data_IF_614818576004
#
_entry.id   IF_614818576004
#
_cell.length_a   1.000
_cell.length_b   1.000
_cell.length_c   1.000
_cell.angle_alpha   90.00
_cell.angle_beta   90.00
_cell.angle_gamma   90.00
#
_symmetry.space_group_name_H-M   'P 1'
#
loop_
_entity.id
_entity.type
_entity.pdbx_description
1 polymer ?
#
# COMPACT_ATOMS: atom_id res chain seq x y z
N UNK A 1 -39.19 -3.59 9.94
CA UNK A 1 -38.99 -2.33 9.23
C UNK A 1 -37.65 -1.52 8.40
N UNK A 2 -37.29 -1.68 7.37
CA UNK A 2 -36.73 -1.23 6.66
C UNK A 2 -36.04 0.07 6.51
N UNK A 3 -35.08 0.55 6.41
CA UNK A 3 -34.27 1.34 5.69
C UNK A 3 -33.31 1.65 4.70
N UNK A 4 -33.86 1.47 3.40
CA UNK A 4 -33.34 1.75 1.97
C UNK A 4 -31.83 2.67 2.13
N UNK A 5 -30.30 2.20 1.41
CA UNK A 5 -29.78 3.14 1.55
C UNK A 5 -30.18 3.21 -0.38
N UNK A 6 -30.26 4.09 -0.67
CA UNK A 6 -30.28 4.84 -2.00
C UNK A 6 -29.20 4.42 -2.72
N UNK A 7 -29.54 4.10 -3.94
CA UNK A 7 -27.80 3.84 -5.05
C UNK A 7 -27.76 4.95 -5.29
N UNK A 8 -26.09 5.00 -5.47
CA UNK A 8 -25.09 6.38 -5.81
C UNK A 8 -25.27 5.91 -7.06
N UNK A 9 -25.98 7.16 -8.09
CA UNK A 9 -26.16 7.32 -9.57
C UNK A 9 -24.34 7.29 -10.02
N UNK A 10 -24.00 6.26 -10.69
CA UNK A 10 -22.58 5.99 -11.36
C UNK A 10 -22.23 7.46 -12.12
N UNK A 11 -23.41 7.79 -13.06
CA UNK A 11 -22.78 8.93 -14.44
C UNK A 11 -22.75 10.09 -13.46
N UNK A 12 -22.65 10.49 -12.35
CA UNK A 12 -22.32 12.14 -11.89
C UNK A 12 -20.45 11.68 -11.11
N UNK A 13 -19.96 10.50 -11.13
CA UNK A 13 -18.74 10.83 -10.75
C UNK A 13 -17.57 10.95 -11.82
N UNK A 14 -17.72 10.72 -13.36
CA UNK A 14 -16.88 11.44 -13.86
C UNK A 14 -16.87 13.13 -13.90
N UNK A 15 -17.88 13.80 -13.80
CA UNK A 15 -17.99 14.71 -13.92
C UNK A 15 -17.33 15.38 -12.45
N UNK A 16 -17.57 14.65 -11.61
CA UNK A 16 -16.47 15.36 -10.28
C UNK A 16 -15.87 14.87 -9.94
N UNK A 17 -14.69 13.93 -10.83
CA UNK A 17 -13.64 13.77 -10.80
C UNK A 17 -12.85 14.88 -11.16
N UNK A 18 -12.95 15.53 -12.45
CA UNK A 18 -12.39 16.46 -12.88
C UNK A 18 -12.35 17.93 -12.22
N UNK A 19 -13.75 17.74 -11.09
CA UNK A 19 -14.21 19.45 -11.02
C UNK A 19 -13.48 19.07 -9.52
N UNK A 20 -13.26 18.15 -8.61
CA UNK A 20 -12.79 18.02 -7.70
C UNK A 20 -10.48 18.11 -7.92
N UNK A 21 -10.30 17.69 -9.17
CA UNK A 21 -9.42 18.33 -9.46
C UNK A 21 -8.57 19.75 -8.82
N UNK A 22 -9.69 20.62 -9.76
CA UNK A 22 -9.57 22.19 -9.82
C UNK A 22 -10.15 22.56 -8.49
N UNK A 23 -11.81 22.04 -7.96
CA UNK A 23 -12.22 22.58 -6.81
C UNK A 23 -11.64 22.97 -5.91
N UNK A 24 -10.70 23.34 -5.20
CA UNK A 24 -10.13 24.31 -4.22
C UNK A 24 -11.21 24.56 -2.79
N UNK A 25 -11.65 24.08 -2.22
CA UNK A 25 -13.01 24.10 -1.13
C UNK A 25 -12.69 23.98 -0.06
N UNK A 26 -12.27 23.86 0.82
CA UNK A 26 -11.81 24.08 2.84
C UNK A 26 -10.79 23.68 3.27
N UNK A 27 -9.69 24.55 2.65
CA UNK A 27 -8.24 24.15 4.08
C UNK A 27 -7.91 26.05 3.55
N UNK A 28 -7.94 26.51 4.75
CA UNK A 28 -6.80 27.77 4.86
C UNK A 28 -6.14 28.30 3.60
N UNK A 29 -6.21 29.31 2.85
CA UNK A 29 -5.20 29.92 1.87
C UNK A 29 -3.59 29.66 2.42
N UNK A 30 -2.96 28.88 2.27
CA UNK A 30 -1.40 29.04 1.91
C UNK A 30 -1.38 28.78 0.87
N UNK A 31 -0.31 30.35 0.45
CA UNK A 31 -0.15 30.35 -1.40
C UNK A 31 0.72 29.02 -1.81
N UNK A 32 -0.02 28.72 -2.98
CA UNK A 32 0.87 27.29 -3.44
C UNK A 32 1.87 28.27 -4.09
N UNK A 33 3.05 27.29 -3.87
CA UNK A 33 4.15 28.29 -4.67
C UNK A 33 4.22 27.13 -5.72
N UNK A 34 4.73 27.55 -6.81
CA UNK A 34 4.70 26.91 -8.41
C UNK A 34 5.84 25.83 -8.55
N UNK A 35 6.61 25.26 -7.53
CA UNK A 35 7.45 24.31 -6.97
C UNK A 35 6.00 23.15 -6.80
N UNK A 36 5.27 23.72 -5.73
CA UNK A 36 4.33 22.12 -5.51
C UNK A 36 3.46 22.18 -6.29
N UNK A 37 2.95 23.04 -7.98
CA UNK A 37 2.10 22.46 -8.60
C UNK A 37 2.84 21.26 -9.86
N UNK A 38 4.48 21.79 -9.59
CA UNK A 38 5.04 20.74 -10.07
C UNK A 38 5.08 19.21 -9.59
N UNK A 39 5.14 19.16 -8.66
CA UNK A 39 5.41 18.46 -7.99
C UNK A 39 3.71 17.21 -7.48
N UNK A 40 2.95 18.06 -7.94
CA UNK A 40 0.88 17.29 -7.88
C UNK A 40 1.49 16.23 -9.35
N UNK A 41 2.13 17.10 -10.29
CA UNK A 41 1.91 15.97 -11.95
C UNK A 41 2.71 15.30 -11.76
N UNK A 42 4.54 15.36 -11.15
CA UNK A 42 5.39 13.98 -11.34
C UNK A 42 4.74 13.07 -10.25
N UNK A 43 3.84 13.45 -9.34
CA UNK A 43 3.12 12.03 -8.43
C UNK A 43 2.37 10.98 -9.87
N UNK A 44 2.03 11.71 -10.41
CA UNK A 44 1.10 10.76 -11.88
C UNK A 44 2.05 9.95 -12.60
N UNK A 45 3.26 10.33 -13.00
CA UNK A 45 3.74 9.55 -13.84
C UNK A 45 4.03 8.31 -14.05
N UNK A 46 4.39 7.55 -12.72
CA UNK A 46 4.06 6.20 -12.52
C UNK A 46 2.86 5.82 -12.86
N UNK A 47 1.92 6.03 -12.64
CA UNK A 47 0.68 5.82 -13.19
C UNK A 47 0.66 5.65 -14.38
N UNK A 48 0.74 6.94 -14.77
CA UNK A 48 0.62 6.92 -16.39
C UNK A 48 1.93 6.02 -17.60
N UNK A 49 2.74 5.93 -16.91
CA UNK A 49 3.75 4.92 -17.13
C UNK A 49 3.28 3.38 -17.35
N UNK A 50 2.97 3.28 -16.09
CA UNK A 50 2.36 1.83 -16.14
C UNK A 50 0.72 1.71 -16.78
N UNK A 51 0.10 2.59 -16.92
CA UNK A 51 -0.78 2.63 -18.09
C UNK A 51 -0.54 2.48 -19.73
N UNK A 52 0.44 3.68 -19.74
CA UNK A 52 1.02 3.66 -21.51
C UNK A 52 2.00 1.35 -21.69
N UNK A 53 2.46 1.58 -20.55
CA UNK A 53 3.30 -0.12 -20.89
C UNK A 53 1.80 -1.11 -21.20
N UNK A 54 0.78 -0.96 -20.68
CA UNK A 54 -0.42 -1.83 -20.35
C UNK A 54 -1.04 -1.41 -22.41
N UNK A 55 -1.12 -0.87 -22.52
CA UNK A 55 -1.73 -0.08 -23.66
C UNK A 55 -0.83 -0.52 -24.76
N UNK A 56 -0.16 -0.41 -24.62
CA UNK A 56 1.16 -0.81 -25.99
C UNK A 56 1.41 -2.16 -25.79
N UNK A 57 1.19 -3.63 -24.28
CA UNK A 57 0.84 -4.74 -24.80
C UNK A 57 -0.22 -5.22 -25.28
N UNK A 58 -1.56 -4.37 -24.65
CA UNK A 58 -2.18 -4.84 -25.31
C UNK A 58 -2.43 -4.82 -26.81
N UNK A 59 -1.74 -3.90 -27.68
CA UNK A 59 -1.78 -3.98 -28.88
C UNK A 59 -1.00 -4.79 -29.93
N UNK A 60 0.42 -5.23 -28.83
CA UNK A 60 1.51 -6.25 -28.96
C UNK A 60 1.04 -8.05 -29.08
N UNK A 61 -0.28 -7.86 -28.12
CA UNK A 61 -0.34 -8.99 -27.42
C UNK A 61 -1.44 -9.47 -28.63
N UNK A 62 -2.48 -8.47 -28.53
CA UNK A 62 -4.42 -8.27 -29.60
C UNK A 62 -3.58 -8.54 -30.96
N UNK A 63 -3.15 -7.61 -31.47
CA UNK A 63 -3.20 -7.56 -32.75
C UNK A 63 -2.21 -8.37 -33.52
N UNK A 64 -0.67 -7.57 -32.83
CA UNK A 64 0.37 -8.36 -33.58
C UNK A 64 0.58 -9.74 -33.00
N UNK A 65 0.22 -10.46 -31.88
CA UNK A 65 0.39 -12.09 -31.94
C UNK A 65 -1.05 -12.77 -32.12
N UNK A 66 -2.06 -12.09 -31.36
CA UNK A 66 -3.45 -13.41 -31.71
C UNK A 66 -3.78 -12.80 -32.89
N UNK A 67 -4.16 -11.95 -33.36
CA UNK A 67 -4.95 -11.63 -34.65
C UNK A 67 -3.88 -11.38 -36.14
N UNK A 68 -2.64 -11.32 -35.55
CA UNK A 68 -1.48 -11.41 -37.26
C UNK A 68 -0.98 -12.50 -37.31
N UNK A 69 -0.71 -12.77 -35.73
CA UNK A 69 0.69 -14.28 -35.79
C UNK A 69 -0.10 -15.70 -35.42
N UNK A 70 -1.47 -15.24 -34.97
CA UNK A 70 -1.65 -16.79 -34.62
C UNK A 70 -2.72 -17.16 -35.84
N UNK A 71 -2.18 -18.93 -36.05
CA UNK A 71 -3.44 -18.92 -37.28
C UNK A 71 -4.50 -20.03 -36.96
N UNK A 72 -4.20 -20.52 -35.98
CA UNK A 72 -5.65 -21.41 -35.40
C UNK A 72 -6.68 -20.45 -34.98
N UNK A 73 -7.88 -20.77 -34.54
CA UNK A 73 -8.65 -19.54 -34.38
C UNK A 73 -9.06 -20.64 -32.99
N UNK A 74 -9.19 -21.61 -32.68
CA UNK A 74 -9.56 -21.63 -31.80
C UNK A 74 -8.50 -21.77 -30.37
N UNK A 75 -7.41 -21.22 -30.62
CA UNK A 75 -5.95 -20.63 -29.89
C UNK A 75 -6.11 -19.59 -29.59
N UNK A 76 -6.33 -18.69 -30.69
CA UNK A 76 -6.98 -17.09 -30.94
C UNK A 76 -7.73 -16.76 -29.66
N UNK A 77 -9.03 -17.74 -29.67
CA UNK A 77 -10.22 -16.96 -29.23
C UNK A 77 -9.48 -17.65 -27.61
N UNK A 78 -9.40 -18.62 -27.29
CA UNK A 78 -8.87 -19.10 -26.10
C UNK A 78 -8.10 -18.27 -25.10
N UNK A 79 -6.89 -17.73 -26.45
CA UNK A 79 -5.95 -16.35 -25.75
C UNK A 79 -6.77 -15.62 -25.64
N UNK A 80 -7.54 -14.57 -26.65
CA UNK A 80 -8.45 -13.30 -25.95
C UNK A 80 -9.12 -13.39 -24.74
N UNK A 81 -9.76 -14.58 -24.53
CA UNK A 81 -10.78 -14.94 -23.39
C UNK A 81 -10.05 -14.91 -22.25
N UNK A 82 -9.21 -15.69 -22.15
CA UNK A 82 -8.24 -15.42 -20.85
C UNK A 82 -7.67 -14.06 -20.56
N UNK A 83 -6.51 -13.52 -20.99
CA UNK A 83 -5.88 -12.60 -21.44
C UNK A 83 -7.53 -11.01 -21.25
N UNK A 84 -8.04 -11.24 -21.88
CA UNK A 84 -9.35 -9.71 -20.89
C UNK A 84 -9.65 -9.90 -20.18
N UNK A 85 -9.96 -11.04 -19.09
CA UNK A 85 -9.92 -11.80 -17.74
C UNK A 85 -9.38 -11.28 -17.28
N UNK A 86 -8.12 -12.09 -17.10
CA UNK A 86 -6.85 -11.39 -16.56
C UNK A 86 -6.34 -10.20 -16.60
N UNK A 87 -6.66 -8.82 -17.99
CA UNK A 87 -6.38 -7.48 -18.01
C UNK A 87 -7.23 -6.87 -17.15
N UNK A 88 -8.63 -7.67 -17.23
CA UNK A 88 -10.04 -7.11 -16.37
C UNK A 88 -9.59 -6.75 -14.95
N UNK A 89 -8.99 -8.01 -14.41
CA UNK A 89 -8.98 -8.11 -12.54
C UNK A 89 -7.89 -7.03 -12.29
N UNK A 90 -6.55 -7.37 -13.01
CA UNK A 90 -5.06 -6.73 -13.10
C UNK A 90 -5.95 -5.05 -12.85
N UNK A 91 -6.22 -4.44 -13.97
CA UNK A 91 -6.98 -3.16 -13.81
C UNK A 91 -8.24 -2.70 -13.24
N UNK A 92 -9.02 -3.49 -12.76
CA UNK A 92 -9.69 -3.47 -11.32
C UNK A 92 -8.92 -3.26 -10.27
N UNK A 93 -7.65 -4.18 -9.94
CA UNK A 93 -7.17 -4.47 -8.64
C UNK A 93 -6.62 -3.13 -8.58
N UNK A 94 -5.53 -2.89 -9.73
CA UNK A 94 -4.77 -1.49 -9.72
C UNK A 94 -5.67 -0.12 -9.74
N UNK A 95 -6.84 0.41 -10.22
CA UNK A 95 -7.93 1.28 -10.11
C UNK A 95 -7.96 1.24 -8.55
N UNK A 96 -8.92 0.69 -7.85
CA UNK A 96 -8.80 0.31 -6.69
C UNK A 96 -7.64 0.23 -5.65
N UNK A 97 -6.30 -0.16 -5.92
CA UNK A 97 -5.38 0.51 -5.59
C UNK A 97 -5.08 1.89 -5.27
N UNK A 98 -5.11 2.39 -6.34
CA UNK A 98 -4.85 3.75 -6.51
C UNK A 98 -5.77 5.02 -6.06
N UNK A 99 -7.02 4.93 -6.22
CA UNK A 99 -8.30 5.39 -6.28
C UNK A 99 -9.09 5.78 -5.03
N UNK A 100 -7.99 4.34 -4.28
CA UNK A 100 -9.62 4.29 -2.95
C UNK A 100 -8.96 5.31 -1.96
N UNK A 101 -9.38 6.32 -1.48
CA UNK A 101 -8.88 7.10 -0.51
C UNK A 101 -8.58 6.71 0.49
N UNK A 102 -7.38 7.54 1.26
CA UNK A 102 -6.86 7.05 2.35
C UNK A 102 -7.28 7.31 3.49
N UNK A 103 -7.61 6.42 4.10
CA UNK A 103 -8.15 6.65 5.78
C UNK A 103 -7.29 7.34 6.80
N UNK A 104 -7.75 8.01 7.24
CA UNK A 104 -6.78 8.96 8.30
C UNK A 104 -7.54 8.50 9.93
N UNK A 105 -6.79 8.98 10.75
CA UNK A 105 -7.78 8.88 12.47
C UNK A 105 -9.05 9.34 12.43
N UNK A 106 -9.67 9.31 13.06
CA UNK A 106 -10.98 9.85 13.59
C UNK A 106 -10.82 10.91 14.52
N UNK A 107 -11.65 11.69 14.38
CA UNK A 107 -11.67 13.26 14.89
C UNK A 107 -11.42 12.63 16.55
N UNK A 108 -11.63 11.83 17.32
CA UNK A 108 -11.19 11.60 18.78
C UNK A 108 -9.59 11.48 18.88
N UNK A 109 -8.91 11.42 17.73
CA UNK A 109 -7.58 11.37 18.09
C UNK A 109 -6.99 12.68 17.70
N UNK A 110 -7.31 13.70 17.10
CA UNK A 110 -7.06 15.21 17.09
C UNK A 110 -7.62 16.10 18.24
N UNK A 111 -6.35 16.30 18.41
CA UNK A 111 -5.97 17.37 19.56
C UNK A 111 -6.63 18.71 19.50
N UNK A 112 -7.28 19.84 19.83
CA UNK A 112 -7.39 20.94 19.89
C UNK A 112 -6.34 22.07 19.63
N UNK A 113 -6.77 22.98 18.76
CA UNK A 113 -5.86 23.72 18.39
C UNK A 113 -4.39 24.29 19.32
N UNK A 114 -5.43 24.79 20.40
CA UNK A 114 -5.20 25.26 21.64
C UNK A 114 -4.24 24.99 22.02
N UNK A 115 -4.84 23.66 22.76
CA UNK A 115 -4.18 22.29 22.90
C UNK A 115 -2.90 22.02 23.13
N UNK A 116 -2.84 21.54 21.29
CA UNK A 116 -1.71 21.38 20.22
C UNK A 116 -1.24 22.33 19.81
N UNK A 117 -1.08 24.02 20.50
CA UNK A 117 -0.36 24.94 20.34
C UNK A 117 0.56 24.74 22.06
N UNK A 118 0.02 24.55 22.55
CA UNK A 118 0.29 24.35 24.40
C UNK A 118 1.48 23.55 24.26
N UNK A 119 1.07 22.04 23.53
CA UNK A 119 1.98 20.72 23.64
C UNK A 119 3.76 21.02 22.91
N UNK A 120 3.12 22.32 21.49
CA UNK A 120 4.13 22.63 21.00
C UNK A 120 5.35 23.74 21.79
N UNK A 121 4.76 24.70 22.24
CA UNK A 121 5.63 25.25 22.97
C UNK A 121 6.22 24.83 24.36
N UNK A 122 5.45 23.65 24.70
CA UNK A 122 5.87 22.67 25.98
C UNK A 122 7.77 22.33 25.87
N UNK A 123 8.42 22.93 26.58
CA UNK A 123 10.43 22.58 26.70
C UNK A 123 10.64 21.43 27.34
N UNK A 124 9.69 20.96 28.34
CA UNK A 124 10.29 19.97 28.76
C UNK A 124 9.10 18.53 28.26
N UNK A 125 10.07 17.51 28.09
CA UNK A 125 9.87 15.89 27.41
C UNK A 125 9.08 15.11 28.49
N UNK A 126 9.57 15.51 29.56
CA UNK A 126 8.37 15.01 31.16
C UNK A 126 6.97 15.09 30.99
N UNK A 127 6.59 16.83 31.03
CA UNK A 127 5.40 17.03 30.74
C UNK A 127 5.03 17.27 29.96
N UNK A 128 5.52 17.19 28.44
CA UNK A 128 4.87 16.80 27.46
C UNK A 128 4.17 15.35 27.13
N UNK A 129 4.88 14.46 27.59
CA UNK A 129 4.39 12.89 28.21
C UNK A 129 3.46 12.80 29.03
N UNK A 130 3.63 13.38 30.11
CA UNK A 130 2.37 13.46 31.27
C UNK A 130 0.85 14.49 30.41
N UNK A 131 0.78 15.35 29.76
CA UNK A 131 -0.09 15.65 28.95
C UNK A 131 -0.69 14.82 28.04
N UNK A 132 0.43 14.39 26.94
CA UNK A 132 -0.52 13.34 26.15
C UNK A 132 -1.01 12.12 26.77
N UNK A 133 -0.33 11.52 27.47
CA UNK A 133 -1.35 10.57 28.50
C UNK A 133 -2.45 11.28 28.98
N UNK A 134 -2.44 11.90 29.66
CA UNK A 134 -3.71 13.15 30.80
C UNK A 134 -4.74 12.44 29.25
N UNK A 135 -4.40 13.57 28.16
CA UNK A 135 -5.41 13.65 26.68
C UNK A 135 -5.74 12.38 26.26
N UNK A 136 -4.77 11.29 25.85
CA UNK A 136 -5.01 9.96 25.81
C UNK A 136 -6.21 9.11 26.76
N UNK A 137 -5.71 9.16 28.25
CA UNK A 137 -7.11 8.60 28.75
C UNK A 137 -8.43 9.33 28.82
N UNK A 138 -8.55 10.94 28.51
CA UNK A 138 -9.60 11.69 28.52
C UNK A 138 -10.55 11.74 27.75
N UNK A 139 -9.76 11.47 26.26
CA UNK A 139 -10.28 10.64 25.37
C UNK A 139 -10.62 9.13 25.21
N UNK A 140 -10.47 8.34 25.94
CA UNK A 140 -10.10 6.92 26.09
C UNK A 140 -9.75 6.43 24.69
N UNK A 141 -8.55 6.65 24.40
CA UNK A 141 -8.23 6.32 23.12
C UNK A 141 -7.62 4.98 22.96
N UNK A 142 -8.06 3.97 22.38
CA UNK A 142 -7.38 2.65 21.79
C UNK A 142 -5.80 2.86 21.47
N UNK A 143 -4.88 2.90 22.38
CA UNK A 143 -3.55 3.07 22.27
C UNK A 143 -2.45 2.19 22.57
N UNK A 144 -2.29 1.31 22.56
CA UNK A 144 -1.54 0.59 23.11
C UNK A 144 0.12 0.81 22.76
N UNK A 145 0.59 1.11 21.43
CA UNK A 145 1.47 1.01 21.08
C UNK A 145 2.80 2.32 21.81
N UNK A 146 3.84 2.87 21.88
CA UNK A 146 4.84 4.10 22.24
C UNK A 146 5.85 3.79 21.44
N UNK A 147 6.20 4.78 21.72
CA UNK A 147 7.67 5.18 21.50
C UNK A 147 8.80 4.66 22.21
N UNK A 148 10.06 4.29 21.86
CA UNK A 148 11.40 3.38 22.86
C UNK A 148 11.24 4.07 24.38
N UNK A 149 11.07 5.34 24.59
CA UNK A 149 10.91 5.92 25.58
C UNK A 149 9.79 6.15 26.35
N UNK A 150 9.01 5.32 25.57
CA UNK A 150 7.61 5.38 26.68
C UNK A 150 6.57 6.35 26.36
N UNK A 151 6.86 7.22 25.66
CA UNK A 151 5.87 8.64 24.88
C UNK A 151 4.83 7.77 24.59
N UNK A 152 3.85 8.77 24.57
CA UNK A 152 2.36 8.50 23.29
C UNK A 152 2.91 8.79 21.93
N UNK A 153 2.80 8.05 21.02
CA UNK A 153 3.11 8.39 19.81
C UNK A 153 1.75 9.49 19.16
N UNK A 154 2.82 10.64 18.95
CA UNK A 154 2.00 12.33 18.78
C UNK A 154 2.44 12.48 17.25
N UNK A 155 1.52 13.18 16.80
CA UNK A 155 1.91 13.66 15.50
C UNK A 155 1.80 15.42 15.34
N UNK A 156 2.51 16.20 15.27
CA UNK A 156 2.94 17.22 15.26
C UNK A 156 2.57 18.35 14.32
N UNK A 157 2.22 17.79 13.01
CA UNK A 157 1.97 18.18 12.34
C UNK A 157 0.42 18.09 12.05
N UNK A 158 -0.16 16.89 12.19
CA UNK A 158 -1.80 16.57 12.40
C UNK A 158 -2.15 17.11 13.43
N UNK A 159 -1.43 17.51 14.62
CA UNK A 159 -1.85 17.85 16.07
C UNK A 159 -2.73 16.73 15.84
N UNK A 160 -2.55 15.02 16.30
CA UNK A 160 -3.33 14.00 16.56
C UNK A 160 -2.67 13.45 17.58
N UNK A 161 -2.39 12.58 18.49
CA UNK A 161 -2.27 11.30 18.80
C UNK A 161 -2.41 10.18 17.82
N UNK A 162 -0.85 9.61 17.64
CA UNK A 162 -1.72 8.53 16.23
C UNK A 162 -2.31 7.16 16.92
N UNK A 163 -3.23 6.74 16.35
CA UNK A 163 -3.42 5.13 16.04
C UNK A 163 -2.24 4.37 16.13
N UNK A 164 -2.69 2.84 16.66
CA UNK A 164 -1.30 2.05 16.64
C UNK A 164 -1.54 1.56 14.93
N UNK A 165 -0.47 1.73 14.69
CA UNK A 165 -0.03 1.17 13.30
C UNK A 165 -0.13 2.28 12.03
N UNK A 166 -0.60 3.58 12.79
CA UNK A 166 -0.46 4.85 11.92
C UNK A 166 0.54 5.62 11.78
N UNK A 167 0.85 6.17 10.43
CA UNK A 167 2.23 6.90 10.66
C UNK A 167 1.74 8.38 9.32
N UNK A 168 2.12 9.56 9.82
CA UNK A 168 2.34 10.65 8.81
C UNK A 168 3.18 10.55 7.87
N UNK A 169 2.86 10.13 6.39
CA UNK A 169 3.24 10.57 5.49
C UNK A 169 3.64 11.65 4.92
N UNK A 170 4.41 11.75 4.95
CA UNK A 170 5.18 14.00 4.33
C UNK A 170 4.37 14.02 3.14
N UNK A 171 4.44 12.81 2.26
CA UNK A 171 4.04 12.97 0.60
C UNK A 171 2.30 13.16 0.26
N UNK A 172 1.92 12.14 1.53
CA UNK A 172 0.05 12.75 1.50
C UNK A 172 0.08 14.01 2.61
N UNK A 173 0.84 14.44 3.00
CA UNK A 173 0.71 15.16 4.56
C UNK A 173 -0.21 15.18 5.22
N UNK A 174 -0.72 13.83 5.95
CA UNK A 174 -1.91 13.54 6.86
C UNK A 174 -1.30 12.02 7.48
N UNK A 175 -1.85 12.46 8.85
CA UNK A 175 -1.73 10.88 9.05
C UNK A 175 -2.98 9.89 8.68
N UNK A 176 -2.02 8.58 8.60
CA UNK A 176 -3.07 7.35 7.55
C UNK A 176 -2.76 6.26 8.57
N UNK A 177 -3.90 5.61 8.53
CA UNK A 177 -4.45 4.50 9.33
C UNK A 177 -3.29 3.23 8.35
N UNK A 178 -2.81 2.02 9.49
CA UNK A 178 -2.29 1.00 9.12
C UNK A 178 -1.16 1.24 8.04
N UNK A 179 -0.22 2.69 8.20
CA UNK A 179 0.57 3.04 6.90
C UNK A 179 1.59 1.64 6.77
N UNK A 180 1.76 1.37 5.46
CA UNK A 180 2.66 0.47 4.92
C UNK A 180 4.13 1.49 4.82
N UNK A 181 3.47 1.73 2.99
CA UNK A 181 4.46 2.69 2.19
C UNK A 181 3.70 3.63 1.45
N UNK A 182 4.53 4.25 0.70
CA UNK A 182 3.74 5.44 -0.52
C UNK A 182 4.85 4.85 -1.63
N UNK A 183 3.85 4.30 -2.52
CA UNK A 183 4.16 4.17 -3.39
C UNK A 183 3.65 3.71 -4.85
N UNK A 184 2.83 5.29 -5.84
CA UNK A 184 3.09 6.17 -5.68
C UNK A 184 1.75 6.89 -5.46
N UNK A 185 0.70 6.18 -4.66
CA UNK A 185 -0.47 6.63 -3.88
C UNK A 185 -0.07 5.38 -2.28
N UNK A 186 -0.40 6.78 -1.02
CA UNK A 186 -0.36 5.64 0.13
C UNK A 186 -0.60 4.36 0.51
N UNK A 187 -0.05 3.43 0.67
CA UNK A 187 -0.77 2.09 0.56
C UNK A 187 -1.24 1.79 2.22
N UNK A 188 -2.08 1.51 2.40
CA UNK A 188 -2.47 1.36 3.83
C UNK A 188 -3.67 0.55 4.11
N UNK A 189 -4.79 0.51 5.27
CA UNK A 189 -5.78 -0.19 5.75
C UNK A 189 -6.60 -0.24 4.92
N UNK A 190 -7.26 1.07 3.60
CA UNK A 190 -8.36 1.02 3.37
C UNK A 190 -7.76 0.33 2.01
N UNK A 191 -6.42 0.11 1.05
CA UNK A 191 -6.39 -0.22 -0.10
C UNK A 191 -5.67 -1.46 -0.13
N UNK A 192 -4.78 -1.86 1.24
CA UNK A 192 -4.03 -2.92 1.03
C UNK A 192 -4.56 -4.61 0.16
N UNK A 193 -5.57 -4.64 0.88
CA UNK A 193 -6.07 -5.62 0.03
C UNK A 193 -6.21 -5.61 -1.43
N UNK A 194 -5.90 -4.25 -1.93
CA UNK A 194 -6.42 -4.16 -3.32
C UNK A 194 -4.94 -4.26 -3.90
N UNK A 195 -3.99 -3.61 -3.13
CA UNK A 195 -2.78 -3.86 -3.77
C UNK A 195 -2.22 -5.25 -3.80
N UNK A 196 -2.11 -5.62 -2.98
CA UNK A 196 -2.11 -7.05 -3.04
C UNK A 196 -2.39 -7.90 -4.04
N UNK A 197 -4.32 -7.89 -4.13
CA UNK A 197 -4.76 -8.48 -5.30
C UNK A 197 -3.94 -7.62 -6.57
N UNK A 198 -3.58 -6.54 -6.79
CA UNK A 198 -2.44 -6.10 -7.65
C UNK A 198 -1.71 -6.41 -8.11
N UNK A 199 -0.61 -7.07 -7.15
CA UNK A 199 0.38 -7.75 -7.28
C UNK A 199 0.38 -8.84 -7.70
N UNK A 200 -0.73 -9.67 -7.14
CA UNK A 200 -1.24 -11.13 -7.69
C UNK A 200 -1.72 -11.14 -9.18
N UNK A 201 -2.73 -10.16 -9.36
CA UNK A 201 -3.35 -10.26 -10.83
C UNK A 201 -2.15 -10.04 -11.72
N UNK A 202 -1.33 -9.01 -11.34
CA UNK A 202 0.21 -8.37 -12.66
C UNK A 202 0.85 -9.83 -12.80
N UNK A 203 1.38 -10.71 -11.56
CA UNK A 203 2.33 -11.98 -11.88
C UNK A 203 1.41 -12.71 -12.39
N UNK A 204 -0.16 -13.03 -12.35
CA UNK A 204 -0.74 -13.96 -13.09
C UNK A 204 -0.89 -13.73 -14.43
N UNK A 205 -0.86 -12.13 -14.97
CA UNK A 205 -0.85 -11.60 -15.76
C UNK A 205 0.23 -11.66 -16.85
N UNK A 206 1.84 -11.62 -16.22
CA UNK A 206 3.12 -11.17 -16.39
C UNK A 206 3.19 -12.93 -16.93
N UNK A 207 3.06 -13.96 -16.48
CA UNK A 207 3.57 -15.10 -16.25
C UNK A 207 2.22 -15.86 -17.65
N UNK A 208 1.28 -15.33 -18.01
CA UNK A 208 0.45 -15.47 -18.90
C UNK A 208 0.97 -15.73 -20.03
N UNK A 209 1.17 -13.98 -20.13
CA UNK A 209 1.70 -13.04 -21.48
C UNK A 209 2.98 -13.71 -21.41
N UNK A 210 4.21 -14.26 -20.86
CA UNK A 210 5.20 -15.22 -21.09
C UNK A 210 5.05 -16.41 -21.25
N UNK A 211 4.38 -17.12 -20.85
CA UNK A 211 4.00 -18.40 -21.53
C UNK A 211 3.16 -18.61 -22.99
N UNK A 212 2.34 -17.75 -23.17
CA UNK A 212 1.90 -17.79 -24.26
C UNK A 212 2.05 -17.08 -25.49
N UNK A 213 3.30 -15.93 -25.31
CA UNK A 213 4.00 -15.54 -26.27
C UNK A 213 5.27 -16.27 -26.16
N UNK A 214 5.81 -16.99 -25.55
CA UNK A 214 7.21 -17.87 -25.93
C UNK A 214 7.52 -18.50 -27.10
N UNK A 215 6.21 -19.25 -27.68
CA UNK A 215 6.50 -19.69 -29.02
C UNK A 215 6.70 -18.90 -30.27
N UNK A 216 5.98 -17.71 -30.54
CA UNK A 216 5.96 -16.69 -31.10
C UNK A 216 7.21 -15.82 -30.66
N UNK A 217 7.85 -15.66 -29.87
CA UNK A 217 8.86 -14.82 -29.37
C UNK A 217 10.46 -16.18 -30.22
N UNK A 218 10.34 -17.37 -30.10
CA UNK A 218 11.03 -18.38 -30.66
C UNK A 218 10.98 -18.10 -31.93
N UNK A 219 9.74 -18.33 -32.61
CA UNK A 219 9.69 -18.17 -34.27
C UNK A 219 10.28 -16.38 -35.11
N UNK A 220 9.96 -15.53 -33.88
CA UNK A 220 10.57 -14.24 -34.29
C UNK A 220 12.05 -14.44 -34.38
N UNK A 221 12.52 -15.04 -33.32
CA UNK A 221 14.03 -14.68 -33.11
C UNK A 221 14.68 -15.86 -34.29
N UNK A 222 14.05 -17.10 -34.37
CA UNK A 222 14.33 -17.69 -35.62
C UNK A 222 14.18 -17.26 -37.32
N UNK A 223 13.36 -16.76 -37.22
CA UNK A 223 13.08 -15.67 -38.44
C UNK A 223 13.91 -14.31 -38.66
N UNK A 224 14.89 -14.10 -37.32
CA UNK A 224 15.83 -12.57 -37.79
C UNK A 224 16.83 -13.22 -37.88
N UNK A 225 17.18 -14.58 -37.30
CA UNK A 225 18.92 -14.68 -37.21
C UNK A 225 19.07 -15.62 -38.70
N UNK A 226 18.11 -15.78 -39.36
CA UNK A 226 18.29 -15.94 -41.12
C UNK A 226 17.91 -15.50 -42.13
N UNK A 227 19.08 -14.70 -42.53
CA UNK A 227 19.15 -13.27 -43.37
C UNK A 227 18.40 -14.16 -44.80
N UNK A 228 18.78 -15.36 -45.17
CA UNK A 228 18.41 -15.62 -46.74
C UNK A 228 17.15 -15.76 -46.88
N UNK A 229 16.10 -16.38 -46.40
CA UNK A 229 14.76 -16.95 -46.34
C UNK A 229 13.63 -15.88 -46.47
N UNK A 230 13.04 -14.69 -45.83
CA UNK A 230 12.14 -14.10 -45.63
C UNK A 230 11.75 -13.82 -46.83
N UNK A 231 10.76 -13.92 -47.77
CA UNK A 231 10.10 -13.66 -48.78
C UNK A 231 8.99 -14.44 -48.36
N UNK A 232 8.61 -15.35 -47.47
CA UNK A 232 7.23 -15.84 -46.95
C UNK A 232 7.25 -15.91 -45.51
N UNK A 233 7.86 -15.18 -44.57
CA UNK A 233 7.18 -14.86 -43.39
C UNK A 233 5.83 -14.05 -42.85
N UNK A 234 4.72 -14.58 -42.83
CA UNK A 234 3.50 -13.74 -42.67
C UNK A 234 3.44 -12.62 -41.69
N UNK A 235 5.01 -12.90 -40.59
CA UNK A 235 5.21 -11.62 -39.70
C UNK A 235 5.78 -10.57 -39.87
N UNK A 236 4.96 -8.91 -39.98
CA UNK A 236 5.97 -7.81 -40.41
C UNK A 236 7.25 -7.79 -39.59
N UNK A 237 8.25 -7.32 -40.20
CA UNK A 237 9.21 -6.91 -39.83
C UNK A 237 9.13 -5.91 -38.48
N UNK A 238 7.80 -5.16 -38.37
CA UNK A 238 7.85 -4.45 -36.90
C UNK A 238 7.15 -5.36 -36.01
N UNK A 239 6.18 -6.34 -36.24
CA UNK A 239 5.32 -7.17 -35.64
C UNK A 239 6.53 -8.09 -35.23
N UNK A 240 7.54 -8.29 -35.73
CA UNK A 240 8.66 -9.03 -34.89
C UNK A 240 9.39 -8.49 -33.92
N UNK A 241 9.91 -7.30 -34.24
CA UNK A 241 10.13 -6.63 -32.25
C UNK A 241 8.64 -6.67 -31.50
N UNK A 242 7.79 -6.18 -31.91
CA UNK A 242 6.87 -6.15 -30.68
C UNK A 242 6.95 -7.73 -29.63
N UNK A 243 6.77 -8.43 -30.53
CA UNK A 243 6.48 -10.27 -29.60
C UNK A 243 7.84 -9.97 -29.22
N UNK A 244 9.04 -10.04 -29.48
CA UNK A 244 9.96 -9.88 -28.95
C UNK A 244 10.58 -8.93 -27.45
N UNK A 245 10.14 -7.37 -27.41
CA UNK A 245 9.61 -6.76 -26.50
C UNK A 245 8.30 -6.89 -25.29
N UNK A 246 7.40 -7.70 -25.81
CA UNK A 246 6.82 -8.75 -25.40
C UNK A 246 6.76 -9.62 -24.44
N UNK A 247 7.57 -10.35 -24.94
CA UNK A 247 7.95 -11.46 -23.80
C UNK A 247 8.83 -11.24 -22.78
N UNK A 248 9.71 -10.43 -23.50
CA UNK A 248 11.40 -10.19 -22.28
C UNK A 248 10.55 -8.72 -21.46
N UNK A 249 9.71 -7.66 -21.99
CA UNK A 249 9.06 -6.90 -20.52
C UNK A 249 8.26 -7.67 -20.25
N UNK A 250 7.47 -8.79 -20.43
CA UNK A 250 6.73 -9.27 -19.19
C UNK A 250 7.61 -10.59 -18.09
N UNK A 251 8.23 -11.01 -18.59
CA UNK A 251 9.29 -11.58 -17.53
C UNK A 251 9.93 -10.59 -16.45
N UNK A 252 10.50 -9.81 -17.31
CA UNK A 252 11.13 -8.26 -16.56
C UNK A 252 10.16 -7.97 -15.47
N UNK A 253 8.60 -7.44 -15.69
CA UNK A 253 8.18 -7.33 -14.83
C UNK A 253 7.66 -8.35 -13.68
N UNK A 254 7.44 -9.74 -14.45
CA UNK A 254 7.02 -10.72 -13.56
C UNK A 254 7.96 -11.28 -12.73
N UNK A 255 9.24 -10.85 -12.76
CA UNK A 255 9.92 -11.44 -12.17
C UNK A 255 10.40 -10.32 -10.46
N UNK A 256 10.45 -9.03 -11.21
CA UNK A 256 9.78 -7.46 -10.12
C UNK A 256 9.20 -7.80 -8.83
N UNK A 257 7.86 -8.36 -10.08
CA UNK A 257 6.52 -8.15 -8.75
C UNK A 257 6.63 -9.33 -8.39
N UNK A 258 7.03 -10.67 -8.72
CA UNK A 258 7.49 -11.65 -7.97
C UNK A 258 7.89 -11.53 -6.84
N UNK A 259 9.07 -11.33 -6.54
CA UNK A 259 9.65 -10.63 -5.18
C UNK A 259 8.93 -10.00 -4.18
N UNK A 260 8.06 -9.03 -4.88
CA UNK A 260 7.14 -7.99 -4.32
C UNK A 260 6.45 -8.74 -3.59
N UNK A 261 5.37 -9.35 -4.35
CA UNK A 261 3.98 -10.29 -3.86
C UNK A 261 4.56 -11.17 -3.37
N UNK A 262 5.30 -12.13 -2.76
CA UNK A 262 5.80 -12.90 -2.18
C UNK A 262 6.37 -12.13 -0.98
N UNK A 263 7.29 -11.24 -0.52
CA UNK A 263 7.54 -10.48 0.52
C UNK A 263 6.15 -10.32 1.12
N UNK A 264 5.52 -9.42 0.69
CA UNK A 264 3.69 -9.00 1.07
C UNK A 264 3.06 -10.22 2.02
N UNK A 265 2.82 -11.62 0.73
CA UNK A 265 2.69 -12.74 1.35
C UNK A 265 3.15 -12.79 2.96
N UNK A 266 4.33 -12.84 3.03
CA UNK A 266 5.09 -13.24 4.35
C UNK A 266 4.61 -12.07 4.97
N UNK A 267 4.40 -10.74 4.91
CA UNK A 267 4.55 -9.65 5.90
C UNK A 267 2.69 -9.67 6.54
N UNK A 268 1.85 -10.15 5.56
CA UNK A 268 0.27 -11.21 5.84
C UNK A 268 0.32 -11.80 6.66
N UNK A 269 1.30 -12.83 6.59
CA UNK A 269 1.42 -14.30 7.23
C UNK A 269 1.67 -13.76 8.25
N UNK A 270 2.68 -12.33 8.98
CA UNK A 270 2.86 -12.49 10.20
C UNK A 270 2.45 -10.93 10.85
N UNK A 271 1.19 -10.74 10.24
CA UNK A 271 0.03 -9.28 10.42
C UNK A 271 1.28 -8.17 10.72
N UNK A 272 2.27 -8.11 9.83
CA UNK A 272 2.99 -7.03 9.69
C UNK A 272 2.71 -6.03 8.61
N UNK A 273 2.90 -4.49 8.69
CA UNK A 273 3.12 -3.53 7.82
C UNK A 273 4.89 -3.43 7.38
N UNK A 274 5.43 -3.17 6.20
CA UNK A 274 6.61 -2.92 6.17
C UNK A 274 7.17 -1.71 6.89
N UNK A 275 6.62 -1.59 7.57
CA UNK A 275 7.18 -0.10 8.59
C UNK A 275 7.63 -0.98 10.15
N UNK A 276 6.83 -1.92 10.32
CA UNK A 276 7.08 -2.95 11.73
C UNK A 276 7.65 -3.96 10.78
N UNK A 277 7.66 -4.54 10.24
CA UNK A 277 9.03 -5.45 9.88
C UNK A 277 10.53 -4.71 9.95
N UNK A 278 10.50 -3.58 9.62
CA UNK A 278 11.95 -2.68 10.30
C UNK A 278 12.03 -2.40 11.34
N UNK A 279 11.21 -2.01 11.84
CA UNK A 279 10.76 -1.30 13.15
C UNK A 279 9.64 -1.63 14.14
N UNK A 280 9.83 -2.78 14.92
CA UNK A 280 9.24 -3.58 15.75
C UNK A 280 8.37 -2.07 16.93
N UNK A 281 6.85 -2.87 16.51
CA UNK A 281 5.83 -1.67 17.77
C UNK A 281 6.50 -2.18 18.96
N UNK A 282 6.77 -0.96 19.72
CA UNK A 282 6.32 -0.73 21.29
C UNK A 282 5.67 -1.01 21.96
N UNK A 283 5.14 -1.81 23.10
CA UNK A 283 4.32 -2.10 23.54
C UNK A 283 5.17 -2.44 25.19
N UNK A 284 4.15 -1.32 26.27
CA UNK A 284 4.85 -1.29 27.15
C UNK A 284 6.35 -1.58 27.33
N UNK A 285 6.86 -0.44 26.36
CA UNK A 285 8.42 0.02 26.43
C UNK A 285 9.21 -1.39 25.73
N UNK A 286 8.32 -2.48 25.58
CA UNK A 286 9.06 -3.78 24.87
C UNK A 286 8.98 -3.67 23.43
N UNK A 287 9.98 -3.58 22.58
CA UNK A 287 9.57 -3.67 21.22
C UNK A 287 8.82 -5.51 20.90
N UNK A 288 7.98 -5.55 20.35
CA UNK A 288 7.47 -6.72 20.13
C UNK A 288 6.99 -6.82 18.29
N UNK A 289 7.38 -7.58 17.52
CA UNK A 289 7.65 -8.10 16.19
C UNK A 289 6.48 -8.55 16.11
N UNK A 290 5.79 -9.45 16.91
CA UNK A 290 4.77 -10.43 16.86
C UNK A 290 3.13 -9.80 17.50
N UNK A 291 3.70 -8.55 18.17
CA UNK A 291 2.67 -7.88 18.43
C UNK A 291 1.41 -8.18 18.55
N UNK A 292 1.05 -7.81 16.85
CA UNK A 292 -0.08 -8.41 16.43
C UNK A 292 -0.30 -9.51 15.86
N UNK A 293 0.49 -10.66 15.83
CA UNK A 293 0.34 -11.85 14.94
C UNK A 293 -0.90 -12.87 15.75
N UNK A 294 -2.03 -12.88 14.91
CA UNK A 294 -3.19 -13.87 15.26
C UNK A 294 -2.91 -15.27 15.34
N UNK A 295 -1.86 -15.64 14.05
CA UNK A 295 -2.02 -16.88 13.55
C UNK A 295 -1.80 -16.57 12.05
N UNK A 296 -1.38 -17.65 11.30
CA UNK A 296 -1.55 -17.15 10.02
C UNK A 296 -3.10 -17.25 9.66
N UNK A 297 -3.81 -17.65 9.37
CA UNK A 297 -5.30 -17.55 9.36
C UNK A 297 -5.72 -16.61 9.87
N UNK A 298 -5.81 -15.82 11.25
CA UNK A 298 -6.17 -14.91 11.29
C UNK A 298 -6.39 -13.47 10.59
N UNK A 299 -4.41 -14.02 10.74
CA UNK A 299 -4.01 -12.61 9.96
C UNK A 299 -4.23 -12.19 8.47
N UNK A 300 -4.57 -13.79 7.60
CA UNK A 300 -4.81 -13.37 6.31
C UNK A 300 -6.60 -12.90 6.15
N UNK A 301 -7.35 -13.86 7.38
CA UNK A 301 -8.61 -13.08 7.21
C UNK A 301 -8.86 -11.37 7.55
N UNK A 302 -7.49 -11.11 8.63
CA UNK A 302 -8.18 -9.56 8.20
C UNK A 302 -7.84 -8.53 7.34
N UNK A 303 -7.08 -9.02 6.12
CA UNK A 303 -7.04 -8.40 5.34
C UNK A 303 -8.06 -9.02 4.17
N UNK A 304 -8.60 -10.21 3.91
CA UNK A 304 -9.10 -10.75 2.74
C UNK A 304 -10.40 -10.93 3.57
N UNK A 305 -10.77 -11.05 4.51
CA UNK A 305 -12.06 -11.74 5.08
C UNK A 305 -12.08 -13.07 5.48
N UNK A 306 -13.05 -13.53 5.42
CA UNK A 306 -13.48 -14.90 5.45
C UNK A 306 -14.09 -15.52 4.48
N UNK A 307 -14.55 -15.09 3.11
CA UNK A 307 -14.99 -15.90 2.02
C UNK A 307 -14.52 -15.69 1.01
N UNK A 308 -13.80 -16.82 0.49
CA UNK A 308 -12.99 -17.16 -1.07
C UNK A 308 -13.15 -16.36 -2.16
N UNK A 309 -13.91 -16.40 -2.33
CA UNK A 309 -14.49 -15.62 -3.84
C UNK A 309 -14.83 -14.03 -3.43
N UNK A 310 -15.14 -13.38 -2.39
CA UNK A 310 -14.61 -12.00 -2.27
C UNK A 310 -13.06 -11.61 -1.95
N UNK A 311 -12.22 -12.68 -1.33
CA UNK A 311 -10.98 -12.75 -1.09
C UNK A 311 -10.31 -12.42 -2.31
N UNK A 312 -10.54 -12.92 -3.24
CA UNK A 312 -9.91 -12.57 -4.54
C UNK A 312 -10.22 -11.92 -5.82
N UNK A 313 -11.51 -10.80 -5.57
CA UNK A 313 -12.07 -10.00 -6.20
C UNK A 313 -11.45 -8.15 -4.78
N UNK A 314 -11.69 -7.36 -6.19
CA UNK A 314 -11.07 -5.90 -5.83
C UNK A 314 -12.32 -5.58 -4.61
N UNK A 315 -12.88 -5.73 -3.71
CA UNK A 315 -14.08 -5.05 -3.33
C UNK A 315 -13.51 -5.10 -1.13
N UNK A 316 -13.98 -4.65 -0.73
CA UNK A 316 -13.58 -4.21 0.44
C UNK A 316 -14.42 -5.19 1.14
N UNK A 317 -13.59 -5.80 1.81
CA UNK A 317 -13.65 -6.91 3.34
C UNK A 317 -12.56 -6.76 4.03
N UNK A 318 -11.77 -5.91 4.37
CA UNK A 318 -10.55 -5.87 5.39
C UNK A 318 -11.54 -6.08 6.47
N UNK A 319 -11.04 -6.54 7.73
CA UNK A 319 -12.00 -6.26 8.73
C UNK A 319 -11.35 -5.24 9.97
N UNK A 320 -12.04 -5.15 10.85
CA UNK A 320 -11.80 -3.84 12.02
C UNK A 320 -12.28 -2.78 11.59
N UNK A 321 -11.53 -1.50 11.91
CA UNK A 321 -11.61 -0.25 11.98
C UNK A 321 -10.25 1.06 11.43
N UNK A 322 -9.50 0.09 11.71
CA UNK A 322 -8.32 0.63 11.44
C UNK A 322 -7.74 1.11 12.73
N UNK A 323 -8.47 1.41 14.26
CA UNK A 323 -7.58 2.17 14.79
C UNK A 323 -7.68 0.96 16.06
N UNK A 324 -8.49 0.10 16.18
CA UNK A 324 -8.77 -0.74 17.45
C UNK A 324 -8.19 -2.39 16.47
N UNK A 325 -6.98 -3.04 17.10
CA UNK A 325 -6.49 -4.11 16.07
C UNK A 325 -6.22 -4.77 17.69
N UNK A 326 -6.26 -6.09 17.51
CA UNK A 326 -6.16 -7.32 18.50
C UNK A 326 -4.99 -7.63 18.43
N UNK A 327 -4.25 -8.05 19.93
CA UNK A 327 -3.36 -8.06 19.55
C UNK A 327 -2.86 -9.96 19.98
N UNK A 328 -1.54 -10.38 20.16
CA UNK A 328 -1.26 -11.67 20.40
C UNK A 328 -1.65 -12.17 21.70
N UNK A 329 -2.36 -13.66 21.92
CA UNK A 329 -2.65 -13.17 23.61
C UNK A 329 -1.78 -13.17 24.88
N UNK A 330 -0.30 -14.49 24.36
CA UNK A 330 0.27 -14.03 25.28
C UNK A 330 0.82 -12.19 25.77
N UNK A 331 1.16 -11.83 24.62
CA UNK A 331 1.18 -10.16 24.86
C UNK A 331 0.50 -9.65 25.82
N UNK A 332 -0.70 -10.06 25.90
CA UNK A 332 -2.29 -9.35 26.23
C UNK A 332 -1.75 -9.78 27.69
N UNK A 333 -1.90 -11.17 27.89
CA UNK A 333 -1.55 -12.07 29.37
C UNK A 333 -0.44 -10.97 30.11
N UNK A 334 1.16 -10.93 29.58
CA UNK A 334 1.88 -10.42 29.86
C UNK A 334 1.71 -8.79 30.39
N UNK A 335 0.74 -7.96 29.56
CA UNK A 335 0.40 -6.88 30.03
C UNK A 335 -0.36 -6.40 30.80
N UNK A 336 -1.71 -7.79 31.02
CA UNK A 336 -2.69 -7.98 32.15
C UNK A 336 -1.41 -7.90 33.92
N UNK A 337 -0.77 -8.57 33.76
CA UNK A 337 0.15 -9.53 34.92
C UNK A 337 0.81 -8.08 35.25
N UNK A 338 1.57 -7.46 34.40
CA UNK A 338 2.28 -5.73 34.12
C UNK A 338 1.02 -5.13 35.35
N UNK A 339 -0.07 -4.68 34.51
CA UNK A 339 -1.00 -4.22 35.18
C UNK A 339 -1.27 -4.18 36.62
N UNK A 340 -1.40 -5.49 37.14
CA UNK A 340 -1.34 -6.33 38.44
C UNK A 340 -0.33 -6.11 39.31
N UNK A 341 0.77 -6.03 38.98
CA UNK A 341 1.55 -6.32 39.48
C UNK A 341 2.97 -4.71 39.04
N UNK A 342 2.72 -3.79 39.57
CA UNK A 342 3.49 -2.66 38.79
C UNK A 342 5.25 -2.72 39.24
N UNK A 343 5.73 -3.52 39.79
CA UNK A 343 7.43 -3.41 40.82
C UNK A 343 8.05 -4.73 39.82
N UNK A 344 7.53 -5.61 38.79
CA UNK A 344 8.31 -6.17 38.31
C UNK A 344 9.24 -5.33 36.72
N UNK A 345 10.15 -5.51 37.43
CA UNK A 345 11.30 -4.91 36.36
C UNK A 345 11.44 -5.62 34.85
N UNK A 346 11.47 -5.20 34.07
CA UNK A 346 11.06 -5.73 32.54
C UNK A 346 13.08 -6.43 32.27
N UNK A 347 12.80 -7.94 32.09
CA UNK A 347 14.24 -8.82 31.76
C UNK A 347 13.92 -8.04 30.00
N UNK A 348 14.77 -7.66 29.69
CA UNK A 348 14.52 -7.15 28.12
C UNK A 348 15.54 -8.60 27.31
N UNK A 349 14.58 -9.04 26.51
CA UNK A 349 15.03 -9.97 25.81
C UNK A 349 16.47 -9.93 25.13
N UNK A 350 17.89 -10.28 25.12
CA UNK A 350 19.12 -10.27 25.02
C UNK A 350 19.35 -10.46 23.99
N UNK A 351 18.68 -9.88 22.99
CA UNK A 351 18.99 -9.95 21.37
C UNK A 351 18.22 -8.89 20.47
N UNK A 352 18.27 -7.65 21.68
CA UNK A 352 17.97 -6.70 20.91
C UNK A 352 19.13 -5.93 20.27
N UNK A 353 19.56 -5.41 19.01
CA UNK A 353 21.06 -4.90 18.75
C UNK A 353 20.70 -3.51 18.50
N UNK A 354 21.63 -3.17 19.58
CA UNK A 354 22.48 -1.92 19.76
C UNK A 354 22.30 -0.54 18.47
N UNK A 355 22.19 -1.07 17.35
CA UNK A 355 21.99 -0.11 16.39
C UNK A 355 20.43 0.50 16.03
N UNK A 356 19.46 -0.12 16.93
CA UNK A 356 18.13 0.45 16.48
C UNK A 356 18.13 1.86 17.53
N UNK A 357 18.82 1.81 18.64
CA UNK A 357 18.68 3.11 18.96
C UNK A 357 19.45 4.20 18.98
N UNK A 358 20.32 4.56 17.65
CA UNK A 358 21.51 5.18 17.29
C UNK A 358 20.45 6.17 15.98
N UNK A 359 19.89 5.01 15.54
CA UNK A 359 19.17 6.01 14.27
C UNK A 359 17.72 6.85 14.08
N UNK A 360 17.10 6.71 15.91
CA UNK A 360 15.99 7.85 16.20
C UNK A 360 16.87 9.24 16.34
N UNK A 361 17.66 8.91 17.31
CA UNK A 361 18.36 10.25 17.56
C UNK A 361 19.18 10.71 16.77
N UNK A 362 19.70 10.32 15.89
CA UNK A 362 19.61 11.37 14.22
C UNK A 362 18.20 11.83 13.42
N UNK A 363 17.46 11.14 13.73
CA UNK A 363 16.06 11.78 13.63
C UNK A 363 15.47 12.73 14.10
N UNK A 364 15.34 12.69 15.59
CA UNK A 364 15.32 13.84 16.07
C UNK A 364 16.31 15.64 16.03
N UNK A 365 17.30 14.82 15.74
CA UNK A 365 18.22 16.24 15.39
C UNK A 365 18.10 16.70 13.82
N UNK A 366 17.68 15.77 12.85
CA UNK A 366 17.48 16.10 11.53
C UNK A 366 16.13 17.33 11.60
N UNK A 367 14.98 16.99 12.11
CA UNK A 367 13.92 18.23 12.10
C UNK A 367 14.11 19.51 12.84
N UNK A 368 15.68 19.63 12.95
CA UNK A 368 15.79 21.47 13.95
C UNK A 368 16.54 21.96 12.86
N UNK A 369 16.63 21.52 11.88
CA UNK A 369 17.84 22.54 10.74
C UNK A 369 16.92 22.27 9.09
N UNK A 370 16.15 23.38 9.73
CA UNK A 370 16.12 24.66 8.18
C UNK A 370 15.18 25.49 8.92
N UNK A 371 15.86 26.51 9.68
CA UNK A 371 15.44 27.68 9.27
C UNK A 371 15.81 28.78 9.86
N UNK A 372 16.89 29.12 8.17
CA UNK A 372 16.98 30.13 8.02
C UNK A 372 16.29 31.04 6.78
#
# INVERSE_FOLDING_TARGET
MSKMQAPIREDLLLIHIFHCAFSGEGCTMTIRTPSMCCCEVLKWIPVIFILAIVGWSYYAYVVQMCILTVDSVPKKVIYLCIYHILLLLFLWSYYRTVFTPLVGPTRQFYIGEVEGERIAATQTVNERRATLIRLSRQANLPVLTRHFDGSIRYCSICKCIKPDRAHHCSVCEKCVLRYDHHCPCCISYGNYKFFILFLGWALIFCLYVSATSLEYFILAWQSMSNTEKNEHSSISRSGKFHLLFLFFIAIVFGVSVSSLFFYHLFLIEKNRTTVESHRAPVFANVPNKDGFDLGWKQNIQEIFGSNLFQALIPIYTTRGDGVRYQINSMLLEDLQEQSRNPTRDVVLPLDTPANLLNNDRNHLLSGNTNRK
#
